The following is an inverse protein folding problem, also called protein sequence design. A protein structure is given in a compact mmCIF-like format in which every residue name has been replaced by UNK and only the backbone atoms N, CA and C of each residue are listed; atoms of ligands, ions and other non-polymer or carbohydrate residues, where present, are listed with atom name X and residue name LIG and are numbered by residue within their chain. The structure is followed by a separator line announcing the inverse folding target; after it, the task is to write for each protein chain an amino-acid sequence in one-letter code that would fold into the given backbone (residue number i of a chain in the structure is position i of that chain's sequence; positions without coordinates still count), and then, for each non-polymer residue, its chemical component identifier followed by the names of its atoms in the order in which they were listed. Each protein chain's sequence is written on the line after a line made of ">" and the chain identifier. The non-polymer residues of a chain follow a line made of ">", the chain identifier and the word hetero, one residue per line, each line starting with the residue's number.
data_IF_781311688149
#
_entry.id   IF_781311688149
#
_cell.length_a   1.000
_cell.length_b   1.000
_cell.length_c   1.000
_cell.angle_alpha   90.00
_cell.angle_beta   90.00
_cell.angle_gamma   90.00
#
_symmetry.space_group_name_H-M   'P 1'
#
loop_
_entity.id
_entity.type
_entity.pdbx_description
1 polymer ?
#
# COMPACT_ATOMS: atom_id res chain seq x y z
N UNK A 1 2.83 7.71 18.86
CA UNK A 1 2.18 6.69 19.61
C UNK A 1 1.83 6.13 21.08
N UNK A 2 2.48 7.11 22.18
CA UNK A 2 2.54 7.39 23.51
C UNK A 2 1.79 8.00 24.08
N UNK A 3 1.10 9.20 23.33
CA UNK A 3 0.33 10.03 24.65
C UNK A 3 -1.21 9.34 24.40
N UNK A 4 -1.93 9.24 23.33
CA UNK A 4 -3.26 8.64 22.99
C UNK A 4 -3.71 7.35 23.55
N UNK A 5 -2.22 6.73 23.48
CA UNK A 5 -3.03 5.37 24.40
C UNK A 5 -3.03 5.68 25.75
N UNK A 6 -1.57 6.54 26.11
CA UNK A 6 -1.34 6.59 28.03
C UNK A 6 -2.83 7.41 28.57
N UNK A 7 -3.37 8.08 27.48
CA UNK A 7 -4.76 8.96 28.06
C UNK A 7 -6.25 8.31 27.60
N UNK A 8 -6.35 7.26 27.22
CA UNK A 8 -7.50 6.67 26.46
C UNK A 8 -8.31 7.58 25.48
N UNK A 9 -7.17 8.08 24.80
CA UNK A 9 -8.03 8.97 23.69
C UNK A 9 -7.98 8.63 21.80
N UNK A 10 -7.19 7.62 22.22
CA UNK A 10 -7.19 6.81 20.65
C UNK A 10 -8.77 6.50 19.87
N UNK A 11 -8.09 6.94 19.02
CA UNK A 11 -9.84 7.82 17.92
C UNK A 11 -10.39 9.10 18.39
N UNK A 12 -9.61 9.88 19.05
CA UNK A 12 -10.41 11.08 19.48
C UNK A 12 -9.29 12.17 18.59
N UNK A 13 -9.53 13.31 18.35
CA UNK A 13 -8.68 14.12 18.07
C UNK A 13 -8.92 14.66 16.05
N UNK A 14 -7.86 14.51 15.54
CA UNK A 14 -8.28 15.20 14.19
C UNK A 14 -8.34 14.04 13.52
N UNK A 15 -9.39 14.24 11.90
CA UNK A 15 -9.85 13.16 10.65
C UNK A 15 -8.45 12.98 10.24
N UNK A 16 -7.97 13.69 10.10
CA UNK A 16 -6.16 13.34 9.46
C UNK A 16 -5.17 13.53 10.24
N UNK A 17 -4.69 11.71 10.45
CA UNK A 17 -3.58 11.70 11.75
C UNK A 17 -2.03 12.28 11.09
N UNK A 18 -2.17 12.48 9.67
CA UNK A 18 -0.68 12.93 9.22
C UNK A 18 -1.24 13.53 7.42
N UNK A 19 -0.51 14.25 6.97
CA UNK A 19 -0.32 14.96 5.50
C UNK A 19 -0.49 13.35 4.57
N UNK A 20 0.38 12.80 4.72
CA UNK A 20 0.66 11.04 3.81
C UNK A 20 1.62 10.77 3.84
N UNK A 21 1.55 9.57 3.44
CA UNK A 21 3.25 8.60 3.23
C UNK A 21 3.55 8.63 2.00
N UNK A 22 5.07 9.13 1.93
CA UNK A 22 5.90 8.74 0.62
C UNK A 22 6.83 8.16 0.73
N UNK A 23 7.27 6.85 -0.47
CA UNK A 23 8.54 6.27 -0.12
C UNK A 23 9.26 5.90 -1.43
N UNK A 24 10.02 5.61 -1.72
CA UNK A 24 10.54 5.33 -2.75
C UNK A 24 10.52 3.81 -2.79
N UNK A 25 10.05 3.80 -4.44
CA UNK A 25 10.47 1.70 -4.90
C UNK A 25 11.24 1.71 -5.54
N UNK A 26 12.02 0.74 -5.98
CA UNK A 26 13.08 0.16 -5.97
C UNK A 26 12.83 -0.07 -7.83
N UNK A 27 11.50 -1.14 -8.05
CA UNK A 27 11.61 -1.77 -9.19
C UNK A 27 10.29 -1.96 -9.84
N UNK A 28 10.27 -1.93 -10.91
CA UNK A 28 8.70 -2.92 -11.37
C UNK A 28 7.98 -3.62 -10.46
N UNK A 29 8.79 -4.51 -9.93
CA UNK A 29 8.58 -6.11 -9.16
C UNK A 29 7.73 -5.40 -7.98
N UNK A 30 8.73 -4.91 -7.19
CA UNK A 30 8.15 -3.91 -5.55
C UNK A 30 6.92 -2.98 -6.28
N UNK A 31 6.69 -2.05 -7.43
CA UNK A 31 5.92 -1.54 -7.04
C UNK A 31 4.80 -2.58 -7.57
N UNK A 32 4.55 -3.49 -7.88
CA UNK A 32 3.76 -4.72 -8.39
C UNK A 32 3.31 -5.26 -7.08
N UNK A 33 4.20 -5.32 -6.21
CA UNK A 33 4.09 -5.81 -4.75
C UNK A 33 2.72 -5.17 -4.17
N UNK A 34 3.37 -3.63 -3.79
CA UNK A 34 3.34 -2.48 -3.38
C UNK A 34 1.15 -2.22 -4.35
N UNK A 35 0.95 -2.36 -5.35
CA UNK A 35 -0.40 -2.34 -5.74
C UNK A 35 -1.19 -3.56 -5.39
N UNK A 36 -0.56 -4.67 -5.16
CA UNK A 36 -1.25 -5.66 -4.61
C UNK A 36 -1.54 -5.72 -3.61
N UNK A 37 -0.84 -5.75 -2.44
CA UNK A 37 -1.17 -5.18 -1.30
C UNK A 37 -1.99 -3.83 -0.95
N UNK A 38 -2.29 -2.73 -1.94
CA UNK A 38 -3.47 -1.85 -1.63
C UNK A 38 -4.72 -2.14 -1.93
N UNK A 39 -4.78 -2.97 -3.09
CA UNK A 39 -5.98 -4.20 -3.78
C UNK A 39 -6.40 -5.02 -3.15
N UNK A 40 -5.48 -5.33 -2.04
CA UNK A 40 -6.07 -6.75 -1.29
C UNK A 40 -6.13 -6.32 0.04
N UNK A 41 -6.03 -4.85 0.81
CA UNK A 41 -6.07 -4.72 2.56
C UNK A 41 -7.45 -5.06 2.43
N UNK A 42 -8.51 -4.68 1.88
CA UNK A 42 -10.04 -4.95 2.12
C UNK A 42 -10.48 -6.18 2.57
N UNK A 43 -9.89 -6.96 1.51
CA UNK A 43 -9.89 -8.72 1.80
C UNK A 43 -9.43 -8.87 3.23
N UNK A 44 -7.90 -8.64 3.55
CA UNK A 44 -7.46 -9.07 4.55
C UNK A 44 -7.78 -8.08 5.74
N UNK A 45 -8.49 -7.14 5.93
CA UNK A 45 -9.01 -6.55 6.64
C UNK A 45 -10.48 -7.78 7.25
N UNK A 46 -10.77 -8.70 6.36
CA UNK A 46 -11.57 -9.19 6.48
C UNK A 46 -13.15 -8.51 6.20
N UNK A 47 -13.21 -7.32 5.55
CA UNK A 47 -14.30 -6.62 4.93
C UNK A 47 -15.15 -7.50 3.77
N UNK A 48 -14.47 -7.68 2.92
CA UNK A 48 -14.94 -8.84 1.76
C UNK A 48 -14.28 -10.12 1.41
N UNK A 49 -15.22 -10.45 1.34
CA UNK A 49 -14.69 -12.36 0.68
C UNK A 49 -13.94 -12.48 -0.20
N UNK A 50 -13.92 -11.34 -1.32
CA UNK A 50 -13.04 -11.62 -1.90
C UNK A 50 -12.36 -9.65 -2.62
N UNK A 51 -11.29 -9.47 -3.13
CA UNK A 51 -10.01 -8.48 -3.03
C UNK A 51 -11.34 -7.22 -4.15
N UNK A 52 -11.99 -8.21 -5.22
CA UNK A 52 -12.61 -7.28 -6.44
C UNK A 52 -14.19 -6.90 -5.78
N UNK A 53 -14.65 -7.12 -4.62
CA UNK A 53 -15.87 -7.02 -3.98
C UNK A 53 -15.95 -5.44 -3.56
N UNK A 54 -14.64 -5.37 -2.85
CA UNK A 54 -14.57 -3.56 -2.30
C UNK A 54 -14.84 -2.68 -3.56
N UNK A 55 -15.60 -2.03 -3.38
CA UNK A 55 -16.31 -0.99 -4.35
C UNK A 55 -15.66 0.16 -4.22
N UNK A 56 -14.83 0.75 -2.91
CA UNK A 56 -14.19 1.34 -3.29
C UNK A 56 -12.51 1.66 -3.04
N UNK A 57 -12.33 0.52 -4.04
CA UNK A 57 -11.23 -0.11 -4.34
C UNK A 57 -10.66 0.55 -5.71
N UNK A 58 -9.71 0.42 -6.53
CA UNK A 58 -9.03 0.72 -7.46
C UNK A 58 -9.13 -0.54 -8.20
N UNK A 59 -9.33 -1.49 -7.66
CA UNK A 59 -9.36 -3.45 -8.28
C UNK A 59 -11.26 -3.34 -8.91
N UNK A 60 -12.09 -3.07 -8.16
CA UNK A 60 -13.16 -3.06 -7.93
C UNK A 60 -13.60 -1.93 -9.65
N UNK A 61 -12.86 -0.92 -9.56
CA UNK A 61 -12.80 0.08 -10.27
C UNK A 61 -11.99 0.17 -11.97
N UNK A 62 -11.11 -0.74 -11.63
CA UNK A 62 -10.68 -1.74 -12.76
C UNK A 62 -11.60 -2.09 -13.92
N UNK A 63 -12.49 -3.10 -12.88
CA UNK A 63 -13.69 -4.13 -13.16
C UNK A 63 -14.87 -3.62 -14.10
N UNK A 64 -14.73 -2.14 -13.82
CA UNK A 64 -15.66 -1.75 -14.36
C UNK A 64 -15.60 -1.58 -16.09
N UNK A 65 -17.09 -1.65 -16.38
CA UNK A 65 -17.06 -1.97 -18.42
C UNK A 65 -16.67 -0.57 -18.85
N UNK A 66 -16.25 0.97 -17.85
CA UNK A 66 -16.36 2.10 -18.29
C UNK A 66 -15.63 2.29 -17.02
N UNK A 67 -14.68 3.27 -17.15
CA UNK A 67 -14.22 4.03 -15.87
C UNK A 67 -15.13 5.05 -15.71
N UNK A 68 -15.47 4.75 -13.88
CA UNK A 68 -16.41 5.77 -13.68
C UNK A 68 -16.27 7.15 -13.22
N UNK A 69 -17.07 7.78 -13.67
CA UNK A 69 -17.02 9.74 -13.18
C UNK A 69 -17.32 9.94 -11.87
N UNK A 70 -16.20 10.45 -10.84
CA UNK A 70 -15.16 11.17 -11.65
C UNK A 70 -14.11 10.43 -11.89
N UNK A 71 -12.98 10.18 -12.89
CA UNK A 71 -11.98 9.93 -13.08
C UNK A 71 -10.97 9.96 -11.61
N UNK A 72 -11.01 8.91 -11.58
CA UNK A 72 -10.02 9.05 -10.03
C UNK A 72 -8.86 7.92 -10.26
N UNK A 73 -8.30 7.32 -11.30
CA UNK A 73 -7.29 6.60 -11.28
C UNK A 73 -6.33 7.14 -12.67
N UNK A 74 -5.14 7.74 -12.16
CA UNK A 74 -3.79 7.60 -12.96
C UNK A 74 -3.51 6.20 -13.39
N UNK A 75 -3.41 5.95 -14.93
CA UNK A 75 -2.20 5.11 -15.80
C UNK A 75 -1.78 4.49 -14.97
N UNK A 76 -0.75 3.20 -14.37
CA UNK A 76 0.21 2.14 -14.03
C UNK A 76 1.52 3.00 -14.89
N UNK A 77 2.84 3.15 -13.99
CA UNK A 77 3.82 3.14 -14.78
C UNK A 77 4.16 2.58 -15.41
N UNK A 78 3.53 1.40 -15.62
CA UNK A 78 4.12 -0.47 -15.99
C UNK A 78 2.54 -0.80 -16.54
N UNK A 79 2.73 -1.72 -17.35
CA UNK A 79 1.19 -2.37 -17.70
C UNK A 79 1.11 -3.41 -16.64
N UNK A 80 -0.54 -3.65 -16.25
CA UNK A 80 -1.14 -4.48 -15.43
C UNK A 80 -0.50 -5.97 -15.81
N UNK A 81 -0.49 -6.75 -15.32
CA UNK A 81 -0.16 -7.75 -15.27
C UNK A 81 -1.57 -9.02 -15.73
N UNK A 82 -1.18 -9.96 -16.55
CA UNK A 82 -2.32 -10.72 -16.76
C UNK A 82 -3.15 -11.19 -15.48
N UNK A 83 -4.02 -11.94 -15.53
CA UNK A 83 -4.72 -12.71 -14.03
C UNK A 83 -4.48 -11.72 -12.77
N UNK A 84 -4.62 -10.31 -12.83
CA UNK A 84 -4.22 -9.79 -11.85
C UNK A 84 -5.52 -10.17 -10.82
N UNK A 85 -6.98 -10.45 -11.29
CA UNK A 85 -7.91 -10.58 -10.03
C UNK A 85 -7.46 -11.61 -9.65
N UNK A 86 -6.47 -12.70 -9.77
CA UNK A 86 -6.60 -13.84 -9.37
C UNK A 86 -5.18 -13.80 -8.17
N UNK A 87 -4.34 -13.31 -8.68
CA UNK A 87 -3.06 -12.72 -7.88
C UNK A 87 -3.21 -12.25 -6.64
N UNK A 88 -4.16 -10.93 -7.01
CA UNK A 88 -4.73 -10.12 -6.10
C UNK A 88 -5.67 -11.21 -5.07
N UNK A 89 -6.13 -11.88 -5.41
CA UNK A 89 -6.96 -12.81 -4.34
C UNK A 89 -5.98 -13.80 -3.15
N UNK A 90 -4.69 -14.35 -3.73
CA UNK A 90 -3.97 -15.44 -3.15
C UNK A 90 -3.35 -14.58 -2.29
N UNK A 91 -2.86 -15.24 -1.14
CA UNK A 91 -1.99 -14.60 -0.11
C UNK A 91 -0.74 -14.19 0.13
N UNK A 92 -0.66 -12.63 0.15
CA UNK A 92 0.85 -12.35 -0.13
C UNK A 92 1.62 -13.20 1.20
N UNK A 93 3.05 -13.05 0.68
CA UNK A 93 3.84 -14.05 1.71
C UNK A 93 4.69 -13.25 2.65
N UNK A 94 4.78 -13.84 4.14
CA UNK A 94 4.85 -12.65 5.40
C UNK A 94 5.95 -11.75 5.09
N UNK A 95 6.58 -12.11 4.23
CA UNK A 95 8.11 -11.28 4.28
C UNK A 95 7.69 -10.00 3.25
N UNK A 96 7.18 -10.54 2.21
CA UNK A 96 6.62 -9.48 1.52
C UNK A 96 5.85 -8.30 2.14
N UNK A 97 4.52 -9.34 2.98
CA UNK A 97 3.43 -8.40 3.53
C UNK A 97 4.24 -7.24 4.59
N UNK A 98 5.00 -7.62 5.43
CA UNK A 98 6.18 -7.16 6.35
C UNK A 98 7.04 -5.85 6.18
N UNK A 99 7.31 -6.32 4.68
CA UNK A 99 8.25 -5.57 4.35
C UNK A 99 7.40 -4.04 3.72
N UNK A 100 6.54 -4.24 2.97
CA UNK A 100 5.22 -3.27 2.32
C UNK A 100 4.89 -2.16 3.72
N UNK A 101 4.54 -3.34 4.67
CA UNK A 101 3.74 -3.04 5.68
C UNK A 101 5.01 -1.80 6.66
N UNK A 102 6.25 -2.12 7.23
CA UNK A 102 7.38 -1.44 7.46
C UNK A 102 7.60 -0.40 6.58
N UNK A 103 7.64 -0.28 5.06
CA UNK A 103 7.61 1.20 4.09
C UNK A 103 6.24 1.59 4.21
N UNK A 104 5.25 1.45 4.00
CA UNK A 104 3.84 2.15 4.52
C UNK A 104 3.47 3.07 6.21
N UNK A 105 4.39 2.33 7.03
CA UNK A 105 4.26 2.89 8.53
C UNK A 105 5.18 4.04 8.36
N UNK A 106 6.16 3.42 7.91
CA UNK A 106 7.49 4.49 8.63
C UNK A 106 7.94 5.56 7.58
N UNK A 107 7.42 5.00 6.24
CA UNK A 107 8.18 5.94 4.61
C UNK A 107 9.53 5.33 4.68
N UNK A 108 10.15 3.81 4.73
CA UNK A 108 10.82 3.19 4.66
C UNK A 108 11.09 3.18 3.21
N UNK A 109 12.28 3.07 2.29
CA UNK A 109 11.97 3.02 1.07
C UNK A 109 11.67 1.26 1.27
N UNK A 110 10.99 0.91 -0.63
CA UNK A 110 10.44 -0.22 -0.51
C UNK A 110 11.09 -1.12 -1.86
N UNK A 111 12.08 -1.93 -1.13
CA UNK A 111 13.01 -2.65 -2.01
C UNK A 111 13.87 -3.69 -1.26
N UNK A 112 14.98 -4.48 -1.81
CA UNK A 112 16.36 -5.02 -1.59
C UNK A 112 16.74 -4.83 -0.57
N UNK A 113 17.50 -5.36 0.55
CA UNK A 113 17.90 -4.58 1.84
C UNK A 113 18.72 -3.49 1.42
N UNK A 114 20.11 -4.10 0.73
CA UNK A 114 21.35 -2.99 0.12
C UNK A 114 21.02 -1.49 -0.71
N UNK A 115 19.85 -2.04 -1.51
CA UNK A 115 18.92 -0.59 -2.34
C UNK A 115 18.38 0.07 -0.98
N UNK A 116 17.75 -0.22 -0.03
CA UNK A 116 16.85 0.70 0.75
C UNK A 116 17.69 1.20 1.11
N UNK A 117 18.69 0.58 2.13
CA UNK A 117 19.91 1.51 2.95
C UNK A 117 20.72 2.48 1.94
N UNK A 118 21.08 1.92 1.19
CA UNK A 118 21.54 3.35 0.03
C UNK A 118 21.13 4.29 -0.51
N UNK A 119 19.57 4.19 -0.65
CA UNK A 119 18.12 5.49 -0.60
C UNK A 119 18.07 5.60 0.26
N UNK A 120 18.26 5.12 1.76
CA UNK A 120 17.88 6.04 3.18
C UNK A 120 19.02 6.77 3.12
N UNK A 121 20.67 6.37 3.05
CA UNK A 121 21.37 7.51 3.01
C UNK A 121 21.38 8.64 2.43
N UNK A 122 21.20 8.40 0.73
CA UNK A 122 21.32 9.53 -0.34
C UNK A 122 20.22 10.22 0.38
N UNK A 123 18.67 10.10 0.40
CA UNK A 123 17.66 10.99 0.51
C UNK A 123 17.34 11.48 1.88
N UNK A 124 18.63 11.00 2.87
CA UNK A 124 18.22 11.48 4.52
C UNK A 124 16.85 11.06 5.01
N UNK A 125 17.18 9.36 4.85
CA UNK A 125 15.68 8.80 5.59
C UNK A 125 16.02 7.83 6.21
N UNK A 126 17.64 7.84 6.87
CA UNK A 126 17.83 6.92 8.35
C UNK A 126 17.07 6.66 8.94
N UNK A 127 16.23 7.86 9.67
CA UNK A 127 15.43 7.90 10.82
C UNK A 127 13.98 7.01 10.81
N UNK A 128 13.85 6.34 9.29
CA UNK A 128 12.43 5.74 8.56
C UNK A 128 13.01 3.90 8.81
N UNK A 129 13.97 3.82 9.12
CA UNK A 129 14.90 2.35 8.99
C UNK A 129 13.84 1.63 10.30
#
# INVERSE_FOLDING_TARGET
>A
MRYHAHYHTSGLGHVYQQRYKSFPIQDDDHFIVACRYVERNALRAGLVKRAENWRWGSLWRWLQGSDPNPKLLSPWPIPRQPRWVQRVNEPLDHRELNAVQLSAQRGRPFGEEGWVETIARRLNLESTM
#
